data_IF_150398183853
#
_entry.id   IF_150398183853
#
_cell.length_a   1.000
_cell.length_b   1.000
_cell.length_c   1.000
_cell.angle_alpha   90.00
_cell.angle_beta   90.00
_cell.angle_gamma   90.00
#
_symmetry.space_group_name_H-M   'P 1'
#
loop_
_entity.id
_entity.type
_entity.pdbx_description
1 polymer ?
#
# COMPACT_ATOMS: atom_id res chain seq x y z
N UNK A 1 17.12 20.22 29.68
CA UNK A 1 18.20 19.05 28.58
C UNK A 1 19.39 19.79 28.85
N UNK A 2 20.46 19.11 29.39
CA UNK A 2 21.66 20.27 29.67
C UNK A 2 22.89 19.18 28.90
N UNK A 3 22.67 18.26 28.33
CA UNK A 3 23.67 17.72 27.04
C UNK A 3 23.43 18.19 25.51
N UNK A 4 22.96 19.88 25.25
CA UNK A 4 22.94 19.97 23.65
C UNK A 4 24.16 20.92 23.81
N UNK A 5 25.19 20.40 22.38
CA UNK A 5 26.28 21.17 22.07
C UNK A 5 26.06 22.01 20.89
N UNK A 6 25.86 23.40 21.42
CA UNK A 6 25.65 24.56 20.40
C UNK A 6 26.54 24.84 19.39
N UNK A 7 27.48 23.73 18.77
CA UNK A 7 28.19 23.73 18.28
C UNK A 7 28.02 22.86 16.94
N UNK A 8 27.43 21.87 16.98
CA UNK A 8 26.70 20.59 16.09
C UNK A 8 25.16 21.18 16.06
N UNK A 9 25.18 20.89 14.78
CA UNK A 9 23.80 20.75 13.85
C UNK A 9 22.27 19.53 14.78
N UNK A 10 21.48 20.49 14.77
CA UNK A 10 20.39 19.40 15.29
C UNK A 10 19.93 18.65 14.60
N UNK A 11 19.66 17.52 15.28
CA UNK A 11 19.35 16.29 14.51
C UNK A 11 18.26 16.00 15.00
N UNK A 12 16.97 15.68 14.24
CA UNK A 12 15.93 14.78 14.75
C UNK A 12 15.78 13.51 14.24
N UNK A 13 14.99 12.71 14.87
CA UNK A 13 14.60 11.32 14.40
C UNK A 13 13.22 11.28 14.64
N UNK A 14 12.07 11.04 13.57
CA UNK A 14 10.99 11.23 13.85
C UNK A 14 10.23 9.97 13.09
N UNK A 15 9.42 9.33 13.57
CA UNK A 15 8.74 8.40 13.40
C UNK A 15 7.20 9.05 12.80
N UNK A 16 6.98 8.53 11.59
CA UNK A 16 5.86 9.24 11.14
C UNK A 16 4.50 8.32 10.59
N UNK A 17 3.29 8.04 10.87
CA UNK A 17 2.68 6.88 10.98
C UNK A 17 0.93 7.75 10.03
N UNK A 18 0.27 7.04 9.04
CA UNK A 18 -0.50 7.61 7.96
C UNK A 18 -1.50 7.11 8.75
N UNK A 19 -2.38 7.61 9.63
CA UNK A 19 -3.78 7.12 9.98
C UNK A 19 -4.96 6.31 9.14
N UNK A 20 -5.00 5.10 9.02
CA UNK A 20 -5.85 4.35 8.47
C UNK A 20 -5.92 4.75 6.75
N UNK A 21 -4.20 4.15 6.32
CA UNK A 21 -4.07 4.48 5.04
C UNK A 21 -5.09 3.63 4.31
N UNK A 22 -5.27 2.31 4.65
CA UNK A 22 -6.36 1.78 3.61
C UNK A 22 -7.53 2.16 3.64
N UNK A 23 -8.25 2.90 4.69
CA UNK A 23 -9.28 3.33 4.89
C UNK A 23 -9.64 4.32 3.98
N UNK A 24 -8.62 5.08 4.35
CA UNK A 24 -8.30 6.35 3.20
C UNK A 24 -8.63 6.07 2.00
N UNK A 25 -7.96 4.87 1.30
CA UNK A 25 -7.31 4.26 -0.12
C UNK A 25 -8.63 3.63 -0.28
N UNK A 26 -9.45 3.50 0.40
CA UNK A 26 -10.81 2.40 -0.04
C UNK A 26 -11.89 3.16 0.03
N UNK A 27 -11.41 4.71 0.34
CA UNK A 27 -12.88 5.80 0.35
C UNK A 27 -12.88 6.45 -1.06
N UNK A 28 -11.17 6.18 -1.67
CA UNK A 28 -11.35 6.59 -3.25
C UNK A 28 -11.94 6.09 -4.10
N UNK A 29 -12.77 6.43 -5.39
CA UNK A 29 -12.82 5.56 -6.71
C UNK A 29 -11.69 4.24 -7.01
N UNK A 30 -12.97 3.86 -7.09
CA UNK A 30 -11.97 2.03 -6.89
C UNK A 30 -12.88 1.47 -8.37
N UNK A 31 -12.68 0.80 -8.89
CA UNK A 31 -12.67 -0.31 -9.80
C UNK A 31 -14.05 -1.38 -9.79
N UNK A 32 -15.26 -1.31 -10.58
CA UNK A 32 -16.46 -1.92 -10.13
C UNK A 32 -16.87 -2.82 -11.25
N UNK A 33 -16.91 -2.02 -12.67
CA UNK A 33 -17.54 -2.89 -13.64
C UNK A 33 -16.86 -2.73 -14.83
N UNK A 34 -17.63 -3.36 -16.29
CA UNK A 34 -17.23 -2.96 -17.69
C UNK A 34 -16.00 -2.89 -18.03
N UNK A 35 -15.39 -3.76 -17.40
CA UNK A 35 -13.83 -4.08 -17.79
C UNK A 35 -13.78 -4.59 -19.33
N UNK A 36 -12.66 -3.21 -20.47
CA UNK A 36 -12.66 -3.07 -21.61
C UNK A 36 -11.43 -3.27 -21.76
N UNK A 37 -11.04 -3.78 -22.89
CA UNK A 37 -9.35 -3.29 -23.52
C UNK A 37 -9.72 -2.53 -24.52
N UNK A 38 -8.56 -1.38 -24.39
CA UNK A 38 -8.85 -0.40 -25.55
C UNK A 38 -7.66 -0.56 -26.20
N UNK A 39 -7.61 -0.26 -27.39
CA UNK A 39 -6.70 0.15 -28.27
C UNK A 39 -5.30 1.55 -27.91
N UNK A 40 -3.91 1.13 -27.91
CA UNK A 40 -3.58 2.30 -27.42
C UNK A 40 -3.60 3.33 -28.10
N UNK A 41 -3.56 3.40 -29.44
CA UNK A 41 -3.39 4.34 -30.47
C UNK A 41 -4.63 5.29 -29.89
N UNK A 42 -4.37 6.36 -29.45
CA UNK A 42 -5.14 7.99 -29.13
C UNK A 42 -5.65 8.07 -27.73
N UNK A 43 -4.94 7.11 -27.02
CA UNK A 43 -4.62 7.35 -25.37
C UNK A 43 -4.05 8.64 -24.53
N UNK A 44 -4.43 9.24 -24.58
CA UNK A 44 -4.26 10.63 -23.25
C UNK A 44 -3.75 10.37 -22.19
N UNK A 45 -3.02 10.03 -21.00
CA UNK A 45 -3.06 10.06 -19.58
C UNK A 45 -3.49 11.24 -19.02
N UNK A 46 -3.51 12.37 -19.98
CA UNK A 46 -3.02 13.93 -19.26
C UNK A 46 -5.11 14.09 -19.45
N UNK A 47 -5.65 13.58 -20.41
CA UNK A 47 -6.73 14.58 -20.97
C UNK A 47 -7.71 13.61 -19.78
N UNK A 48 -6.77 12.81 -18.67
CA UNK A 48 -7.85 11.98 -17.81
C UNK A 48 -8.27 12.71 -16.45
N UNK A 49 -9.41 12.87 -16.06
CA UNK A 49 -10.26 13.28 -14.80
C UNK A 49 -9.83 11.96 -13.66
N UNK A 50 -9.35 12.79 -12.03
CA UNK A 50 -9.06 12.84 -11.64
C UNK A 50 -10.53 11.16 -10.53
N UNK A 51 -11.27 12.21 -10.94
CA UNK A 51 -12.95 11.67 -10.09
C UNK A 51 -14.07 11.25 -11.16
N UNK A 52 -13.03 10.80 -12.16
CA UNK A 52 -14.08 10.85 -13.33
C UNK A 52 -14.67 9.23 -12.91
N UNK A 53 -16.13 8.70 -13.64
CA UNK A 53 -16.64 7.53 -13.70
C UNK A 53 -15.70 6.17 -13.88
N UNK A 54 -14.80 6.56 -14.85
CA UNK A 54 -14.16 5.83 -15.53
C UNK A 54 -12.54 5.79 -15.26
N UNK A 55 -11.84 4.72 -14.83
CA UNK A 55 -10.40 4.70 -14.88
C UNK A 55 -9.59 3.53 -15.39
N UNK A 56 -8.56 3.38 -15.32
CA UNK A 56 -7.28 2.60 -16.23
C UNK A 56 -6.45 1.69 -15.26
N UNK A 57 -6.25 0.65 -15.91
CA UNK A 57 -4.75 0.27 -15.60
C UNK A 57 -3.96 -0.39 -16.39
N UNK A 58 -2.91 0.33 -16.80
CA UNK A 58 -1.96 0.23 -17.69
C UNK A 58 -1.08 -0.53 -17.71
N UNK A 59 -0.69 -1.12 -18.37
CA UNK A 59 1.09 -1.88 -19.17
C UNK A 59 1.31 -1.24 -19.51
N UNK A 60 2.61 -0.68 -18.77
CA UNK A 60 3.85 0.47 -19.58
C UNK A 60 5.25 0.00 -19.59
N UNK A 61 5.89 0.64 -20.43
CA UNK A 61 7.32 0.50 -20.52
C UNK A 61 7.83 2.17 -20.40
N UNK A 62 8.56 2.19 -18.57
CA UNK A 62 8.80 3.69 -17.83
C UNK A 62 10.51 3.66 -17.86
N UNK A 63 10.77 4.54 -17.82
CA UNK A 63 12.22 5.06 -18.40
C UNK A 63 12.56 6.08 -16.54
N UNK A 64 13.74 5.83 -16.52
CA UNK A 64 14.12 5.79 -15.18
C UNK A 64 15.03 6.73 -15.31
N UNK A 65 15.06 8.52 -15.50
CA UNK A 65 16.11 9.00 -15.77
C UNK A 65 17.48 9.33 -14.70
N UNK A 66 18.54 8.78 -15.23
CA UNK A 66 19.55 8.95 -13.95
C UNK A 66 20.22 10.32 -12.97
N UNK A 67 19.19 11.66 -13.94
CA UNK A 67 18.92 12.73 -12.85
C UNK A 67 18.76 12.89 -11.96
N UNK A 68 17.00 11.89 -11.79
CA UNK A 68 16.29 11.76 -10.69
C UNK A 68 16.94 10.98 -9.46
N UNK A 69 18.07 10.02 -9.60
CA UNK A 69 18.74 9.07 -8.69
C UNK A 69 19.11 9.50 -7.52
N UNK A 70 19.22 11.14 -7.35
CA UNK A 70 19.93 11.54 -6.19
C UNK A 70 18.59 11.77 -5.65
N UNK A 71 17.47 12.58 -6.40
CA UNK A 71 16.57 12.95 -5.52
C UNK A 71 15.72 11.67 -5.34
N UNK A 72 15.72 10.56 -5.76
CA UNK A 72 14.79 9.73 -5.54
C UNK A 72 15.17 8.05 -4.43
N UNK A 73 16.72 8.36 -4.51
CA UNK A 73 17.55 7.15 -3.60
C UNK A 73 16.58 6.68 -2.93
N UNK A 74 15.72 7.87 -1.73
CA UNK A 74 15.45 7.22 -0.63
C UNK A 74 13.85 6.65 -0.52
N UNK A 75 13.02 6.90 -2.46
CA UNK A 75 11.77 6.49 -2.08
C UNK A 75 11.33 6.11 -3.80
N UNK A 76 12.32 5.11 -4.27
CA UNK A 76 12.34 5.69 -5.63
C UNK A 76 10.52 4.73 -5.92
N UNK A 77 9.98 5.39 -7.20
CA UNK A 77 8.73 4.81 -7.86
C UNK A 77 8.75 3.58 -8.64
N UNK A 78 7.51 3.29 -8.79
CA UNK A 78 6.94 1.98 -9.10
C UNK A 78 7.77 0.66 -8.74
N UNK A 79 7.60 0.66 -7.46
CA UNK A 79 8.51 -0.75 -6.96
C UNK A 79 7.71 -2.31 -7.67
N UNK A 80 8.75 -2.91 -7.89
CA UNK A 80 8.18 -4.37 -8.53
C UNK A 80 8.87 -5.64 -7.64
N UNK A 81 8.39 -6.94 -7.79
CA UNK A 81 9.26 -8.14 -7.35
C UNK A 81 10.25 -8.22 -7.41
N UNK A 82 10.79 -8.38 -6.86
CA UNK A 82 12.79 -8.33 -6.70
C UNK A 82 12.69 -9.85 -6.01
N UNK A 83 13.86 -10.28 -6.42
CA UNK A 83 14.63 -11.56 -5.99
C UNK A 83 15.58 -11.42 -5.21
N UNK A 84 15.69 -10.77 -3.60
CA UNK A 84 16.14 -10.94 -2.57
C UNK A 84 16.68 -12.22 -1.52
N UNK A 85 18.03 -13.01 -1.51
CA UNK A 85 18.06 -13.94 -0.83
C UNK A 85 16.97 -14.65 -1.10
N UNK A 86 16.52 -15.55 -2.16
CA UNK A 86 15.58 -16.47 -2.22
C UNK A 86 14.11 -16.21 -2.02
N UNK A 87 13.87 -15.13 -1.35
CA UNK A 87 12.90 -14.40 -1.21
C UNK A 87 12.21 -13.67 -2.07
N UNK A 88 11.27 -13.13 -2.87
CA UNK A 88 10.22 -12.52 -3.52
C UNK A 88 9.94 -11.47 -2.52
N UNK A 89 10.43 -9.90 -2.62
CA UNK A 89 10.25 -9.20 -2.08
C UNK A 89 9.68 -7.58 -2.87
N UNK A 90 8.51 -7.06 -2.52
CA UNK A 90 7.97 -5.62 -3.62
C UNK A 90 9.20 -4.88 -2.98
N UNK A 91 10.15 -4.49 -3.84
CA UNK A 91 11.10 -3.58 -3.51
C UNK A 91 11.29 -2.14 -4.34
N UNK A 92 11.66 -1.33 -3.82
CA UNK A 92 11.44 -0.35 -4.94
C UNK A 92 13.64 -0.11 -5.37
N UNK A 93 13.35 0.37 -6.95
CA UNK A 93 14.71 0.77 -7.27
C UNK A 93 15.00 1.26 -8.43
N UNK A 94 15.68 2.12 -8.91
CA UNK A 94 15.93 3.03 -10.17
C UNK A 94 16.06 2.93 -11.38
N UNK A 95 16.39 1.40 -11.32
CA UNK A 95 16.27 1.14 -13.16
C UNK A 95 15.34 1.28 -13.74
N UNK A 96 15.29 1.04 -15.18
CA UNK A 96 13.98 1.05 -16.39
C UNK A 96 13.09 -0.19 -15.57
N UNK A 97 11.11 0.05 -15.89
CA UNK A 97 10.46 -0.66 -16.34
C UNK A 97 9.97 -1.28 -17.21
N UNK A 98 9.82 -2.64 -17.09
CA UNK A 98 9.19 -3.30 -18.26
C UNK A 98 8.34 -3.82 -18.35
N UNK A 99 6.95 -3.72 -19.48
CA UNK A 99 5.89 -4.49 -19.20
C UNK A 99 5.18 -4.09 -17.60
N UNK A 100 5.32 -3.22 -16.32
CA UNK A 100 4.41 -2.80 -15.34
C UNK A 100 3.27 -2.75 -16.29
N UNK A 101 2.48 -3.01 -14.86
CA UNK A 101 0.94 -2.93 -14.69
C UNK A 101 0.92 -2.39 -13.04
N UNK A 102 0.42 -0.95 -13.71
CA UNK A 102 0.02 0.06 -12.43
C UNK A 102 -1.54 1.02 -13.22
N UNK A 103 -2.01 0.80 -11.88
CA UNK A 103 -3.07 2.39 -11.93
C UNK A 103 -3.20 3.39 -12.27
N UNK A 104 -3.44 4.19 -13.28
CA UNK A 104 -3.60 5.33 -13.95
C UNK A 104 -2.82 6.81 -12.92
N UNK A 105 -3.83 6.71 -11.84
CA UNK A 105 -3.40 7.57 -10.45
C UNK A 105 -1.89 7.26 -10.45
N UNK A 106 -1.46 6.33 -10.04
CA UNK A 106 0.02 6.10 -9.94
C UNK A 106 1.09 6.08 -10.35
N UNK A 107 0.59 5.78 -12.07
CA UNK A 107 2.08 6.44 -13.26
C UNK A 107 1.56 8.09 -13.21
N UNK A 108 0.64 8.27 -13.41
CA UNK A 108 0.37 10.02 -13.41
C UNK A 108 1.31 10.48 -12.30
N UNK A 109 0.81 9.96 -11.15
CA UNK A 109 2.04 10.67 -9.88
C UNK A 109 3.60 10.52 -10.54
N UNK A 110 4.04 9.13 -10.79
CA UNK A 110 5.47 9.25 -11.34
C UNK A 110 5.85 9.59 -12.39
N UNK A 111 5.41 10.05 -13.35
CA UNK A 111 5.26 11.03 -14.23
C UNK A 111 4.85 12.42 -14.71
N UNK A 112 4.64 12.75 -13.34
CA UNK A 112 4.21 14.77 -12.85
C UNK A 112 5.75 14.60 -12.13
N UNK A 113 6.77 13.77 -11.60
CA UNK A 113 7.93 13.38 -10.90
C UNK A 113 9.22 13.14 -11.55
N UNK A 114 8.52 13.31 -13.18
CA UNK A 114 9.72 13.24 -14.25
C UNK A 114 10.07 11.64 -14.55
N UNK A 115 9.57 10.59 -14.36
CA UNK A 115 10.05 9.38 -15.02
C UNK A 115 8.82 9.90 -16.26
N UNK A 116 9.66 8.93 -17.77
CA UNK A 116 9.57 9.18 -18.65
C UNK A 116 8.75 7.72 -19.33
N UNK A 117 7.40 8.37 -19.57
CA UNK A 117 6.73 6.96 -20.29
C UNK A 117 7.26 6.65 -21.87
N UNK A 118 7.92 5.35 -22.04
CA UNK A 118 8.32 5.06 -23.16
C UNK A 118 7.63 4.32 -24.09
N UNK A 119 6.76 3.64 -23.64
CA UNK A 119 5.96 2.73 -24.53
C UNK A 119 4.50 2.69 -23.61
N UNK A 120 3.19 2.13 -24.03
CA UNK A 120 2.06 1.97 -23.61
C UNK A 120 1.61 0.86 -24.76
N UNK A 121 1.80 -0.29 -23.77
CA UNK A 121 1.47 -1.96 -24.32
C UNK A 121 0.09 -2.29 -24.50
N UNK A 122 -0.80 -1.96 -23.18
CA UNK A 122 -2.08 -2.47 -23.06
C UNK A 122 -2.95 -1.52 -21.83
N UNK A 123 -4.15 -1.09 -22.44
CA UNK A 123 -5.05 -0.42 -21.47
C UNK A 123 -6.27 -1.34 -21.10
N UNK A 124 -6.34 -1.36 -19.61
CA UNK A 124 -7.51 -2.13 -19.37
C UNK A 124 -8.48 -0.79 -18.56
N UNK A 125 -9.41 -0.41 -19.48
CA UNK A 125 -10.45 0.80 -18.51
C UNK A 125 -11.65 0.16 -17.98
N UNK A 126 -12.37 0.29 -17.01
CA UNK A 126 -13.18 0.18 -16.03
C UNK A 126 -14.22 1.07 -15.68
N UNK A 127 -15.56 1.09 -15.43
CA UNK A 127 -15.92 1.87 -14.11
C UNK A 127 -16.04 1.56 -13.07
N UNK A 128 -15.26 3.20 -11.99
CA UNK A 128 -14.88 3.50 -10.89
C UNK A 128 -15.97 4.24 -10.12
N UNK A 129 -15.92 4.15 -8.74
CA UNK A 129 -17.27 4.50 -7.53
C UNK A 129 -16.03 4.88 -6.36
N UNK A 130 -16.38 5.81 -5.99
CA UNK A 130 -16.49 5.66 -4.44
C UNK A 130 -17.40 4.82 -3.54
N UNK A 131 -17.46 3.05 -4.03
CA UNK A 131 -18.69 2.49 -3.59
C UNK A 131 -18.38 1.39 -2.06
N UNK A 132 -17.04 1.46 -2.27
CA UNK A 132 -16.46 1.01 -0.58
C UNK A 132 -16.42 2.52 0.58
N UNK A 133 -16.53 3.66 -0.03
CA UNK A 133 -16.59 4.73 0.91
C UNK A 133 -17.75 4.55 2.44
N UNK A 134 -19.35 4.37 1.95
CA UNK A 134 -20.31 4.33 3.14
C UNK A 134 -20.16 3.44 4.37
N UNK A 135 -19.02 2.03 3.36
CA UNK A 135 -19.04 0.90 4.68
C UNK A 135 -17.53 1.30 5.89
N UNK A 136 -16.37 2.12 4.66
CA UNK A 136 -15.75 2.68 5.61
C UNK A 136 -15.72 3.47 6.74
N UNK A 137 -16.63 4.85 5.89
CA UNK A 137 -17.16 6.12 7.11
C UNK A 137 -17.52 5.66 8.11
N UNK A 138 -18.68 4.32 7.94
CA UNK A 138 -19.68 3.62 9.09
C UNK A 138 -18.57 2.92 9.93
N UNK A 139 -17.60 1.87 9.94
CA UNK A 139 -16.81 1.78 10.53
C UNK A 139 -15.66 2.51 11.02
N UNK A 140 -15.47 4.00 10.36
CA UNK A 140 -14.35 4.65 11.20
C UNK A 140 -15.82 5.22 12.33
N UNK A 141 -16.78 5.30 11.94
CA UNK A 141 -17.66 6.47 13.19
C UNK A 141 -18.18 5.55 13.77
N UNK A 142 -17.86 3.61 13.74
CA UNK A 142 -18.41 3.07 14.93
C UNK A 142 -17.10 3.00 15.61
N UNK A 143 -15.76 2.48 14.82
CA UNK A 143 -14.66 3.22 15.54
C UNK A 143 -13.92 4.23 16.54
N UNK A 144 -14.83 5.40 16.25
CA UNK A 144 -14.24 6.83 17.43
C UNK A 144 -15.54 6.50 18.44
N UNK A 145 -16.73 5.77 17.83
CA UNK A 145 -17.85 5.74 19.27
C UNK A 145 -17.38 4.79 19.90
N UNK A 146 -16.63 3.49 19.81
CA UNK A 146 -15.97 2.54 20.70
C UNK A 146 -15.90 2.76 22.05
N UNK A 147 -16.21 2.23 23.15
CA UNK A 147 -16.09 2.35 24.57
C UNK A 147 -15.14 1.74 25.24
N UNK A 148 -14.77 0.60 24.34
CA UNK A 148 -13.05 -0.38 24.90
C UNK A 148 -12.26 -0.33 23.64
N UNK A 149 -11.23 -0.86 24.13
CA UNK A 149 -10.19 -0.96 22.92
C UNK A 149 -10.75 -2.46 21.75
N UNK A 150 -11.03 -3.44 22.44
CA UNK A 150 -11.70 -4.82 21.36
C UNK A 150 -12.52 -3.71 20.45
N UNK A 151 -13.31 -3.32 20.57
CA UNK A 151 -14.15 -2.60 19.70
C UNK A 151 -13.78 -1.88 17.92
N UNK A 152 -13.21 -1.05 19.10
CA UNK A 152 -11.88 -0.24 18.57
C UNK A 152 -10.91 -1.39 16.99
N UNK A 153 -10.55 -2.07 17.94
CA UNK A 153 -9.54 -3.08 17.05
C UNK A 153 -10.67 -4.04 16.32
N UNK A 154 -11.55 -4.55 16.75
CA UNK A 154 -12.83 -4.81 15.57
C UNK A 154 -12.49 -4.29 14.40
N UNK A 155 -13.68 -2.72 14.93
CA UNK A 155 -13.70 -2.06 13.19
C UNK A 155 -12.15 -1.61 12.86
N UNK A 156 -11.18 -1.29 12.66
CA UNK A 156 -10.24 -1.46 12.71
C UNK A 156 -9.70 -2.62 11.43
N UNK A 157 -10.09 -4.03 12.19
CA UNK A 157 -9.80 -5.08 11.52
C UNK A 157 -10.92 -5.25 10.21
N UNK A 158 -12.11 -4.92 10.55
CA UNK A 158 -13.54 -4.26 9.71
C UNK A 158 -12.76 -4.08 8.32
N UNK A 159 -12.11 -2.81 8.54
CA UNK A 159 -11.47 -1.94 7.17
C UNK A 159 -10.29 -2.98 6.40
N UNK A 160 -9.47 -3.94 7.34
CA UNK A 160 -8.15 -4.20 7.01
C UNK A 160 -8.53 -5.14 5.96
N UNK A 161 -9.84 -6.39 6.62
CA UNK A 161 -10.32 -7.65 6.15
C UNK A 161 -10.77 -7.04 4.52
N UNK A 162 -10.83 -6.21 4.36
CA UNK A 162 -11.57 -6.21 2.64
C UNK A 162 -10.24 -6.12 1.73
N UNK A 163 -9.27 -5.36 2.09
CA UNK A 163 -8.53 -5.41 1.40
C UNK A 163 -7.15 -6.87 1.16
N UNK A 164 -7.38 -7.73 2.36
CA UNK A 164 -7.01 -8.72 3.04
C UNK A 164 -7.57 -9.87 2.10
N UNK A 165 -9.11 -9.90 1.90
CA UNK A 165 -9.73 -10.62 1.21
C UNK A 165 -9.57 -10.39 -0.39
N UNK A 166 -9.66 -9.19 -0.69
CA UNK A 166 -9.22 -8.56 -2.49
C UNK A 166 -8.37 -9.44 -2.78
N UNK A 167 -6.95 -8.97 -1.75
CA UNK A 167 -5.95 -10.00 -2.57
C UNK A 167 -5.79 -11.28 -2.38
N UNK A 168 -6.38 -12.63 -1.69
CA UNK A 168 -6.77 -13.79 -1.33
C UNK A 168 -6.31 -14.53 -2.64
N UNK A 169 -5.30 -14.64 -2.54
CA UNK A 169 -4.42 -16.01 -3.92
C UNK A 169 -5.75 -17.43 -3.56
N UNK A 170 -6.56 -17.76 -4.19
CA UNK A 170 -7.20 -18.68 -4.38
C UNK A 170 -6.03 -20.18 -4.69
N UNK A 171 -5.49 -19.98 -5.73
CA UNK A 171 -4.29 -20.94 -6.49
C UNK A 171 -3.54 -21.59 -5.00
N UNK A 172 -3.31 -20.60 -3.77
CA UNK A 172 -3.09 -21.36 -3.00
C UNK A 172 -3.56 -22.39 -1.84
N UNK A 173 -4.69 -22.37 -1.72
CA UNK A 173 -5.86 -22.97 -1.24
C UNK A 173 -5.49 -24.63 -1.45
N UNK A 174 -5.25 -25.45 -0.57
CA UNK A 174 -5.53 -27.24 -0.31
C UNK A 174 -6.82 -27.55 0.12
N UNK A 175 -7.02 -28.77 0.09
CA UNK A 175 -7.53 -29.28 0.96
C UNK A 175 -6.90 -30.03 1.55
N UNK A 176 -7.01 -29.65 3.58
CA UNK A 176 -6.56 -30.55 4.53
C UNK A 176 -7.15 -31.61 5.01
N UNK A 177 -6.51 -32.77 5.05
CA UNK A 177 -7.62 -34.04 5.90
C UNK A 177 -6.66 -34.54 6.68
N UNK A 178 -7.08 -34.33 7.83
CA UNK A 178 -6.72 -35.15 9.34
C UNK A 178 -7.00 -36.28 9.38
N UNK A 179 -5.93 -37.29 9.44
CA UNK A 179 -6.73 -38.84 9.39
C UNK A 179 -5.91 -39.42 10.71
N UNK A 180 -5.88 -40.17 11.15
CA UNK A 180 -5.13 -41.05 12.35
C UNK A 180 -5.14 -42.90 11.86
N UNK A 181 -5.97 -43.46 10.51
CA UNK A 181 -5.79 -44.89 10.13
C UNK A 181 -4.56 -44.68 8.90
N UNK A 182 -3.63 -45.40 9.44
CA UNK A 182 -2.68 -46.27 7.99
C UNK A 182 -3.45 -46.39 6.99
N UNK A 183 -4.39 -47.01 6.68
CA UNK A 183 -4.99 -47.40 5.58
C UNK A 183 -5.74 -46.42 4.71
N UNK A 184 -6.24 -45.16 6.00
CA UNK A 184 -6.75 -44.13 4.91
C UNK A 184 -5.69 -43.29 4.63
N UNK A 185 -4.81 -43.38 5.44
CA UNK A 185 -3.49 -42.31 4.35
C UNK A 185 -3.18 -42.50 3.56
N UNK A 186 -2.93 -44.20 3.19
CA UNK A 186 -2.69 -45.05 2.12
C UNK A 186 -3.61 -44.55 0.71
N UNK A 187 -4.56 -44.15 1.16
CA UNK A 187 -5.60 -44.58 0.47
C UNK A 187 -5.61 -42.87 -0.43
N UNK A 188 -5.38 -41.92 0.68
CA UNK A 188 -5.63 -40.74 0.21
C UNK A 188 -4.32 -39.83 -0.48
N UNK A 189 -2.54 -41.01 -0.35
CA UNK A 189 -1.61 -40.52 -1.00
C UNK A 189 -1.78 -41.12 -2.42
N UNK A 190 -2.59 -42.26 -2.25
CA UNK A 190 -2.69 -42.72 -3.83
C UNK A 190 -3.48 -41.79 -5.07
N UNK A 191 -4.20 -40.95 -4.83
CA UNK A 191 -4.89 -39.79 -5.33
C UNK A 191 -4.02 -39.00 -6.09
N UNK A 192 -4.72 -38.51 -7.32
CA UNK A 192 -3.73 -37.72 -8.20
C UNK A 192 -3.69 -36.59 -7.68
N UNK A 193 -4.86 -35.93 -6.45
CA UNK A 193 -4.48 -34.66 -6.12
C UNK A 193 -3.50 -34.73 -4.81
N UNK A 194 -2.89 -35.56 -4.51
CA UNK A 194 -1.85 -35.85 -3.68
C UNK A 194 -0.84 -34.71 -3.92
N UNK A 195 -0.46 -33.90 -2.42
CA UNK A 195 0.56 -32.76 -3.20
C UNK A 195 1.59 -33.00 -2.21
N UNK A 196 1.23 -33.24 -0.46
CA UNK A 196 1.71 -33.72 0.41
C UNK A 196 1.53 -33.92 1.46
N UNK A 197 2.17 -34.69 2.83
CA UNK A 197 1.66 -35.00 4.02
C UNK A 197 2.53 -34.09 5.15
N UNK A 198 2.01 -34.15 6.26
CA UNK A 198 2.71 -33.83 7.42
C UNK A 198 1.96 -34.61 8.76
N UNK A 199 3.46 -35.03 8.99
CA UNK A 199 3.24 -36.19 10.36
C UNK A 199 2.96 -35.32 11.39
N UNK A 200 1.80 -35.19 11.99
CA UNK A 200 1.93 -34.29 13.95
C UNK A 200 1.81 -35.46 14.88
N UNK A 201 1.55 -36.65 14.76
CA UNK A 201 1.84 -37.38 16.00
C UNK A 201 1.80 -38.70 15.11
N UNK A 202 1.92 -39.83 16.17
CA UNK A 202 1.87 -41.02 16.04
C UNK A 202 0.46 -41.33 15.46
N UNK A 203 -0.47 -41.31 15.59
CA UNK A 203 -1.65 -41.69 15.21
C UNK A 203 -2.57 -39.87 14.64
N UNK A 204 -1.34 -39.03 14.05
CA UNK A 204 -1.62 -38.08 13.58
C UNK A 204 -1.50 -37.32 12.33
N UNK A 205 -1.70 -37.64 10.76
CA UNK A 205 -1.40 -37.32 9.52
C UNK A 205 -2.10 -35.51 8.89
N UNK A 206 -1.60 -35.02 8.55
CA UNK A 206 -2.28 -34.27 7.88
C UNK A 206 -2.36 -34.88 6.33
N UNK A 207 -2.80 -34.84 5.51
CA UNK A 207 -2.98 -34.89 4.14
C UNK A 207 -3.23 -33.72 3.24
N UNK A 208 -2.08 -33.12 2.49
CA UNK A 208 -2.24 -31.96 1.65
C UNK A 208 -2.58 -32.89 0.57
N UNK A 209 -4.22 -32.02 -0.04
CA UNK A 209 -4.33 -32.17 -1.12
C UNK A 209 -4.84 -31.19 -2.00
N UNK A 210 -4.34 -30.78 -2.93
CA UNK A 210 -4.58 -30.02 -4.27
C UNK A 210 -6.22 -29.91 -4.76
N UNK A 211 -6.23 -28.55 -5.26
CA UNK A 211 -7.77 -28.55 -5.68
C UNK A 211 -7.82 -28.47 -7.64
N UNK A 212 -8.87 -29.65 -7.49
CA UNK A 212 -8.71 -29.84 -9.30
C UNK A 212 -9.71 -28.81 -9.88
N UNK A 213 -10.36 -28.17 -9.37
CA UNK A 213 -11.07 -26.74 -9.72
C UNK A 213 -11.21 -25.38 -9.02
N UNK A 214 -10.65 -24.59 -9.41
CA UNK A 214 -10.46 -23.20 -8.75
C UNK A 214 -11.48 -22.67 -9.46
N UNK A 215 -12.57 -21.87 -9.01
CA UNK A 215 -13.13 -20.70 -9.01
C UNK A 215 -12.48 -19.14 -8.93
N UNK A 216 -12.47 -18.59 -9.87
CA UNK A 216 -11.71 -17.46 -9.46
C UNK A 216 -12.57 -16.18 -9.29
N UNK A 217 -13.16 -16.24 -7.62
CA UNK A 217 -14.33 -15.28 -6.83
C UNK A 217 -13.27 -13.93 -6.43
N UNK A 218 -12.48 -13.44 -6.56
CA UNK A 218 -11.62 -12.51 -5.65
C UNK A 218 -11.63 -11.43 -7.20
N UNK A 219 -12.07 -10.22 -6.32
CA UNK A 219 -11.79 -8.96 -6.81
C UNK A 219 -10.53 -8.50 -6.91
N UNK A 220 -9.56 -9.45 -7.30
CA UNK A 220 -8.05 -8.77 -7.09
C UNK A 220 -7.92 -7.50 -8.14
N UNK A 221 -8.22 -7.37 -8.84
CA UNK A 221 -8.38 -5.54 -9.41
C UNK A 221 -8.58 -4.74 -8.31
N UNK A 222 -9.49 -4.61 -7.11
CA UNK A 222 -9.68 -3.45 -6.39
C UNK A 222 -8.98 -3.84 -5.24
N UNK A 223 -7.98 -5.09 -5.15
CA UNK A 223 -6.67 -5.23 -4.40
C UNK A 223 -6.06 -4.46 -4.67
N UNK A 224 -5.40 -4.42 -6.13
CA UNK A 224 -4.43 -3.79 -6.82
C UNK A 224 -4.27 -2.37 -6.90
N UNK A 225 -5.99 -2.04 -6.88
CA UNK A 225 -6.06 -0.67 -6.98
C UNK A 225 -5.68 0.17 -5.22
N UNK A 226 -6.30 -0.28 -5.14
CA UNK A 226 -6.01 0.33 -3.36
C UNK A 226 -4.13 0.06 -2.75
N UNK A 227 -3.77 -1.05 -3.47
CA UNK A 227 -2.48 -1.03 -3.17
C UNK A 227 -1.53 0.10 -4.27
N UNK A 228 -2.28 0.44 -5.12
CA UNK A 228 -1.54 1.70 -6.06
C UNK A 228 -1.96 3.33 -5.47
N UNK A 229 -3.33 2.95 -5.08
CA UNK A 229 -3.51 4.20 -4.31
C UNK A 229 -2.82 4.82 -3.11
N UNK A 230 -2.96 3.73 -2.38
CA UNK A 230 -1.92 3.88 -0.74
C UNK A 230 -0.68 4.61 -1.38
N UNK A 231 -0.07 3.80 -2.35
CA UNK A 231 1.42 4.12 -2.34
C UNK A 231 1.56 5.63 -3.09
N UNK A 232 0.96 6.28 -4.01
CA UNK A 232 0.21 7.42 -4.26
C UNK A 232 0.25 8.50 -3.08
N UNK A 233 -0.56 7.97 -1.91
CA UNK A 233 -0.48 8.74 -0.56
C UNK A 233 0.51 9.01 -0.22
N UNK A 234 1.44 7.70 0.23
CA UNK A 234 2.66 7.99 0.71
C UNK A 234 3.69 9.06 -0.33
N UNK A 235 3.69 8.37 -1.60
CA UNK A 235 4.29 9.30 -2.03
C UNK A 235 4.12 10.78 -2.24
N UNK A 236 3.29 11.47 -2.29
CA UNK A 236 2.94 13.03 -2.33
C UNK A 236 3.35 12.94 -1.05
N UNK A 237 3.11 12.67 0.13
CA UNK A 237 3.42 12.94 1.43
C UNK A 237 4.70 13.17 2.08
N UNK A 238 5.66 12.17 0.49
CA UNK A 238 7.00 12.14 0.98
C UNK A 238 7.55 13.40 -0.17
N UNK A 239 7.18 13.25 -0.93
CA UNK A 239 7.87 14.03 -2.36
C UNK A 239 7.24 15.37 -2.45
N UNK A 240 5.95 15.88 -1.96
CA UNK A 240 4.90 16.88 -1.98
C UNK A 240 5.04 17.56 -0.70
N UNK A 241 5.70 17.18 0.19
CA UNK A 241 5.35 17.64 1.53
C UNK A 241 6.89 17.81 2.10
N UNK A 242 6.86 16.43 2.93
CA UNK A 242 8.41 16.44 3.38
C UNK A 242 10.04 16.50 2.15
N UNK A 243 9.79 16.41 1.27
CA UNK A 243 10.86 16.81 0.59
C UNK A 243 11.14 18.27 -0.01
N UNK A 244 10.29 18.81 -0.05
CA UNK A 244 9.93 20.44 -0.30
C UNK A 244 10.69 21.13 0.88
N UNK A 245 10.01 20.31 2.14
CA UNK A 245 10.15 21.45 3.57
C UNK A 245 11.07 21.38 4.39
N UNK A 246 11.88 20.02 3.73
CA UNK A 246 13.13 20.14 4.14
C UNK A 246 14.81 20.33 3.47
N UNK A 247 14.31 19.63 2.21
CA UNK A 247 14.95 19.79 1.23
C UNK A 247 15.88 18.49 1.42
N UNK A 248 16.51 17.39 0.31
CA UNK A 248 17.22 16.54 0.14
C UNK A 248 18.85 16.50 1.20
N UNK A 249 19.13 17.59 1.14
CA UNK A 249 20.47 17.60 2.25
C UNK A 249 20.03 17.28 3.65
N UNK A 250 18.95 18.01 3.83
CA UNK A 250 18.65 18.07 5.56
C UNK A 250 17.01 16.91 5.57
N UNK A 251 17.10 16.15 4.49
CA UNK A 251 16.10 14.97 5.16
C UNK A 251 16.86 13.66 4.26
N UNK A 252 16.58 13.04 5.17
CA UNK A 252 17.11 11.00 4.99
C UNK A 252 15.85 10.18 5.58
N UNK A 253 15.38 9.68 4.49
CA UNK A 253 14.43 8.51 4.64
C UNK A 253 14.74 7.38 5.00
N UNK A 254 14.79 7.18 6.76
CA UNK A 254 16.15 5.91 7.74
C UNK A 254 15.32 4.90 6.89
N UNK A 255 13.78 4.38 7.34
CA UNK A 255 13.11 3.05 7.24
C UNK A 255 11.52 3.57 7.03
N UNK A 256 11.05 2.81 5.92
CA UNK A 256 9.74 2.68 5.63
C UNK A 256 9.23 1.13 5.87
N UNK A 257 7.97 1.03 6.33
CA UNK A 257 7.34 -0.33 6.75
C UNK A 257 5.59 0.66 6.17
N UNK A 258 5.22 0.16 5.28
CA UNK A 258 3.61 0.21 4.79
C UNK A 258 3.20 1.68 4.81
N UNK A 259 2.56 2.16 5.64
CA UNK A 259 2.10 3.79 6.53
C UNK A 259 2.97 4.52 7.16
N UNK A 260 4.01 4.38 7.30
CA UNK A 260 4.98 4.68 8.37
C UNK A 260 6.51 5.23 7.61
N UNK A 261 6.67 6.16 7.84
CA UNK A 261 8.30 6.85 7.47
C UNK A 261 8.86 7.22 8.83
N UNK A 262 9.82 6.63 8.53
CA UNK A 262 11.32 7.32 9.87
C UNK A 262 11.97 8.37 8.91
N UNK A 263 12.33 9.49 9.28
CA UNK A 263 13.60 10.31 8.81
C UNK A 263 13.94 10.96 10.20
N UNK A 264 15.21 11.01 9.90
CA UNK A 264 15.81 11.40 10.18
C UNK A 264 16.09 12.97 9.18
N UNK A 265 16.05 14.04 10.45
CA UNK A 265 16.09 15.65 9.99
C UNK A 265 16.51 16.42 10.65
N UNK A 266 17.41 17.38 9.70
CA UNK A 266 18.61 18.15 10.31
C UNK A 266 17.79 20.02 9.89
N UNK A 267 17.40 20.24 11.79
CA UNK A 267 16.59 21.51 11.46
C UNK A 267 16.89 22.13 12.61
N UNK A 268 17.09 23.20 13.36
CA UNK A 268 16.64 23.69 14.82
C UNK A 268 15.74 23.20 15.62
N UNK A 269 14.70 23.46 14.76
CA UNK A 269 13.16 23.11 15.83
C UNK A 269 12.41 22.15 14.44
N UNK A 270 12.48 21.50 15.00
CA UNK A 270 11.36 20.04 14.12
C UNK A 270 9.84 20.67 14.53
N UNK A 271 9.32 20.85 16.00
CA UNK A 271 8.35 21.03 15.80
C UNK A 271 8.01 22.31 15.54
N UNK A 272 8.57 23.61 15.75
CA UNK A 272 8.35 24.67 14.98
C UNK A 272 8.36 24.26 13.44
N UNK A 273 9.00 23.74 12.86
CA UNK A 273 9.11 23.29 11.49
C UNK A 273 7.74 23.14 10.40
N UNK A 274 6.97 21.68 11.91
CA UNK A 274 6.32 21.19 11.15
C UNK A 274 4.77 21.57 11.72
N UNK A 275 4.40 23.18 12.12
CA UNK A 275 3.17 23.86 12.32
C UNK A 275 2.69 24.37 10.77
N UNK A 276 3.90 24.36 9.94
CA UNK A 276 3.29 24.54 8.65
C UNK A 276 2.60 23.70 7.65
N UNK A 277 2.53 22.28 8.60
CA UNK A 277 2.30 20.87 7.52
C UNK A 277 0.90 20.53 8.55
N UNK A 278 0.48 21.14 9.95
CA UNK A 278 -0.35 20.62 10.42
C UNK A 278 -1.93 20.43 9.96
N UNK A 279 -2.35 20.65 8.87
CA UNK A 279 -3.12 20.69 8.07
C UNK A 279 -3.24 18.91 7.89
N UNK A 280 -2.05 18.37 7.72
CA UNK A 280 -1.75 17.17 7.24
C UNK A 280 -1.16 15.87 8.12
N UNK A 281 -1.34 16.75 9.64
CA UNK A 281 -1.06 15.41 10.55
C UNK A 281 -2.22 14.96 11.65
N UNK A 282 -2.76 14.32 12.35
CA UNK A 282 -3.76 14.28 13.28
C UNK A 282 -3.05 14.25 14.66
N UNK A 283 -3.60 15.76 15.22
CA UNK A 283 -2.16 15.79 16.74
C UNK A 283 -3.31 15.65 17.94
N UNK A 284 -4.53 15.07 17.38
CA UNK A 284 -5.69 14.77 18.58
C UNK A 284 -4.98 14.03 19.98
N UNK A 285 -3.98 13.61 19.69
CA UNK A 285 -3.58 12.03 20.75
C UNK A 285 -2.68 13.15 21.96
N UNK A 286 -2.18 14.31 21.11
CA UNK A 286 -0.95 15.16 22.07
C UNK A 286 -1.55 15.39 23.16
N UNK A 287 -0.91 16.18 24.47
CA UNK A 287 -0.71 16.32 25.15
C UNK A 287 -1.41 18.00 25.02
N UNK A 288 -2.49 18.61 25.89
CA UNK A 288 -3.17 19.98 25.49
C UNK A 288 -2.22 21.56 25.61
N UNK A 289 -1.61 21.32 26.03
CA UNK A 289 -0.41 21.66 26.44
C UNK A 289 0.78 21.98 24.84
N UNK A 290 1.07 20.68 24.48
CA UNK A 290 2.02 20.45 23.19
C UNK A 290 1.87 21.88 21.96
N UNK A 291 2.92 22.12 21.83
CA UNK A 291 2.99 23.14 20.24
C UNK A 291 2.07 22.87 19.32
N UNK A 292 2.34 21.53 18.69
CA UNK A 292 1.44 21.27 17.77
C UNK A 292 -0.52 20.93 17.87
N UNK A 293 -0.53 20.99 19.11
CA UNK A 293 -1.67 20.93 18.82
C UNK A 293 -2.63 22.35 18.96
N UNK A 294 -4.16 21.79 17.99
CA UNK A 294 -4.56 23.02 17.56
C UNK A 294 -5.86 23.38 18.87
N UNK A 295 -6.04 24.81 19.52
CA UNK A 295 -6.66 25.22 20.08
C UNK A 295 -8.14 25.10 19.21
N UNK A 296 -8.44 24.54 18.80
CA UNK A 296 -9.68 25.04 17.81
C UNK A 296 -9.90 24.34 16.54
N UNK A 297 -9.81 22.81 16.42
CA UNK A 297 -10.81 22.49 15.32
C UNK A 297 -12.57 22.23 16.02
N UNK A 298 -13.10 23.48 16.07
CA UNK A 298 -14.68 23.11 16.18
C UNK A 298 -15.25 22.64 14.83
N UNK A 299 -15.65 21.71 14.69
CA UNK A 299 -16.64 20.66 13.69
C UNK A 299 -16.98 21.79 12.78
#
# INVERSE_FOLDING_TARGET
MTDCNPEQDSIYITYQDCNNLYGHTMSQPSPYSDFQWLPVENFDLNSIFKDGEVGWTLNVDIDYPTHLHTLHNHFPFLPENIKINNNNKLGPHLDNRKNYIVHYTHIRQALRHGLILTKLNRILQFRQSCWLKPYIDLNTNLRTRAANDFERDLYKLYNNAVYGKTMENLRKRINLKLVSCPKKIEKLVARTEFTDRVIHAENLCAVHLAKRKILLNKPMYVGMSILDLSKVTMYSYHYEVMLPMFGHDRLTLAYIDTDSFIYKILTDDLYKDMVSVLDKLDTSNYPTDHILIQKTKKL
#
